data_IF_807190735584
#
_entry.id   IF_807190735584
#
_cell.length_a   1.000
_cell.length_b   1.000
_cell.length_c   1.000
_cell.angle_alpha   90.00
_cell.angle_beta   90.00
_cell.angle_gamma   90.00
#
_symmetry.space_group_name_H-M   'P 1'
#
loop_
_entity.id
_entity.type
_entity.pdbx_description
1 polymer ?
#
# COMPACT_ATOMS: atom_id res chain seq x y z
N UNK A 1 17.12 -6.16 4.92
CA UNK A 1 18.32 -6.59 6.09
C UNK A 1 17.75 -6.07 7.35
N UNK A 2 19.29 -7.03 8.46
CA UNK A 2 19.06 -6.03 9.40
C UNK A 2 20.10 -4.87 9.56
N UNK A 3 19.59 -3.76 10.49
CA UNK A 3 20.47 -2.96 10.59
C UNK A 3 22.12 -2.65 10.61
N UNK A 4 22.62 -3.77 11.32
CA UNK A 4 23.91 -4.50 11.89
C UNK A 4 24.57 -4.71 10.48
N UNK A 5 23.87 -4.87 9.20
CA UNK A 5 24.45 -5.07 7.83
C UNK A 5 24.47 -4.26 6.85
N UNK A 6 23.45 -2.91 7.55
CA UNK A 6 23.24 -1.75 6.25
C UNK A 6 24.76 -1.41 5.97
N UNK A 7 26.20 -0.93 6.91
CA UNK A 7 26.90 -0.27 6.50
C UNK A 7 27.87 -0.97 5.19
N UNK A 8 27.72 -2.57 5.43
CA UNK A 8 27.97 -2.90 3.87
C UNK A 8 27.70 -2.93 2.80
N UNK A 9 26.08 -3.70 2.88
CA UNK A 9 25.12 -3.81 2.28
C UNK A 9 24.61 -2.12 1.69
N UNK A 10 24.88 -0.99 2.60
CA UNK A 10 24.83 0.47 1.45
C UNK A 10 26.33 0.77 0.52
N UNK A 11 27.10 0.30 1.44
CA UNK A 11 28.30 0.28 0.35
C UNK A 11 28.45 -0.60 -1.20
N UNK A 12 27.95 -1.60 -0.70
CA UNK A 12 27.73 -2.43 -1.97
C UNK A 12 26.50 -2.04 -3.34
N UNK A 13 25.61 -1.71 -2.64
CA UNK A 13 24.65 -1.23 -3.26
C UNK A 13 24.89 0.17 -4.33
N UNK A 14 25.57 1.47 -3.78
CA UNK A 14 25.99 2.35 -3.66
C UNK A 14 27.47 2.40 -5.00
N UNK A 15 28.35 1.57 -4.52
CA UNK A 15 29.05 1.06 -5.39
C UNK A 15 28.38 0.36 -6.62
N UNK A 16 27.66 -0.64 -6.90
CA UNK A 16 27.23 -0.98 -7.92
C UNK A 16 26.35 -0.02 -8.92
N UNK A 17 25.55 1.03 -8.33
CA UNK A 17 24.21 2.00 -9.08
C UNK A 17 26.04 2.84 -9.76
N UNK A 18 26.62 3.10 -8.85
CA UNK A 18 27.89 3.63 -9.72
C UNK A 18 28.79 3.60 -10.75
N UNK A 19 29.40 1.49 -10.59
CA UNK A 19 29.36 1.19 -11.34
C UNK A 19 29.11 0.91 -12.81
N UNK A 20 27.61 0.93 -12.53
CA UNK A 20 26.64 0.52 -13.61
C UNK A 20 25.69 1.47 -14.48
N UNK A 21 26.07 2.59 -14.09
CA UNK A 21 25.56 3.76 -14.80
C UNK A 21 24.52 3.80 -14.40
N UNK A 22 24.02 3.91 -12.96
CA UNK A 22 22.57 4.13 -12.20
C UNK A 22 21.69 3.02 -12.52
N UNK A 23 22.15 1.93 -12.91
CA UNK A 23 21.11 0.27 -12.79
C UNK A 23 21.02 0.53 -11.34
N UNK A 24 19.35 0.08 -11.34
CA UNK A 24 19.02 0.12 -9.16
C UNK A 24 19.39 -1.73 -8.78
N UNK A 25 20.39 -1.53 -7.63
CA UNK A 25 20.42 -2.68 -7.35
C UNK A 25 18.69 -2.91 -6.26
N UNK A 26 18.32 -4.11 -6.60
CA UNK A 26 17.24 -4.47 -6.11
C UNK A 26 17.25 -5.17 -4.36
N UNK A 27 16.75 -4.23 -3.38
CA UNK A 27 16.99 -4.43 -1.41
C UNK A 27 16.04 -4.22 -1.41
N UNK A 28 14.90 -4.85 -0.54
CA UNK A 28 14.19 -4.66 0.25
C UNK A 28 14.13 -4.68 1.54
N UNK A 29 13.47 -4.01 2.45
CA UNK A 29 13.32 -4.16 4.03
C UNK A 29 12.66 -5.20 4.86
N UNK A 30 12.96 -5.37 6.20
CA UNK A 30 11.77 -6.36 6.91
C UNK A 30 10.30 -5.12 7.12
N UNK A 31 9.28 -5.97 7.38
CA UNK A 31 8.50 -5.61 7.68
C UNK A 31 8.09 -4.96 8.94
N UNK A 32 6.94 -3.99 9.55
CA UNK A 32 6.67 -3.40 10.96
C UNK A 32 6.75 -4.65 11.66
N UNK A 33 5.62 -6.27 11.80
CA UNK A 33 5.93 -6.99 12.61
C UNK A 33 6.87 -8.26 12.57
N UNK A 34 8.29 -7.64 11.80
CA UNK A 34 9.14 -8.32 12.50
C UNK A 34 9.81 -7.93 13.49
N UNK A 35 10.20 -8.43 14.43
CA UNK A 35 10.79 -8.40 16.35
C UNK A 35 12.16 -7.84 16.24
N UNK A 36 12.45 -7.00 16.95
CA UNK A 36 13.86 -6.42 17.09
C UNK A 36 14.88 -7.04 16.93
N UNK A 37 15.16 -8.41 17.55
CA UNK A 37 16.30 -8.41 16.58
C UNK A 37 16.50 -8.94 15.13
N UNK A 38 15.00 -9.45 14.66
CA UNK A 38 15.22 -9.44 12.74
C UNK A 38 15.82 -7.96 12.74
N UNK A 39 14.95 -7.33 13.30
CA UNK A 39 15.25 -5.73 12.60
C UNK A 39 16.79 -5.15 12.82
N UNK A 40 17.46 -5.77 13.83
CA UNK A 40 18.87 -5.94 14.06
C UNK A 40 19.98 -6.42 13.05
N UNK A 41 19.68 -7.82 13.21
CA UNK A 41 20.74 -8.89 12.76
C UNK A 41 20.31 -9.16 11.35
N UNK A 42 18.96 -9.34 10.74
CA UNK A 42 18.04 -9.52 9.67
C UNK A 42 17.48 -10.64 10.17
N UNK A 43 16.36 -11.19 9.13
CA UNK A 43 15.23 -11.90 8.74
C UNK A 43 15.66 -13.33 9.62
N UNK A 44 16.65 -14.09 9.89
CA UNK A 44 16.77 -15.05 10.30
C UNK A 44 16.98 -15.17 11.52
N UNK A 45 17.18 -13.81 12.55
CA UNK A 45 17.56 -13.72 14.03
C UNK A 45 16.09 -13.58 14.32
N UNK A 46 15.14 -14.40 13.93
CA UNK A 46 13.49 -14.42 14.60
C UNK A 46 13.70 -15.41 16.14
N UNK A 47 14.61 -16.55 16.31
CA UNK A 47 14.41 -17.04 17.59
C UNK A 47 15.47 -16.22 18.69
N UNK A 48 16.12 -15.29 18.40
CA UNK A 48 17.22 -14.13 19.34
C UNK A 48 16.02 -13.65 20.41
N UNK A 49 16.50 -13.80 21.32
CA UNK A 49 15.49 -13.36 22.22
C UNK A 49 16.45 -11.81 22.46
N UNK A 50 15.99 -10.41 22.00
CA UNK A 50 16.54 -9.56 22.16
C UNK A 50 15.11 -8.34 22.18
N UNK A 51 15.42 -7.65 22.79
CA UNK A 51 14.00 -6.34 23.04
C UNK A 51 14.47 -5.13 22.91
N UNK A 52 13.95 -4.50 22.21
CA UNK A 52 14.09 -2.76 22.04
C UNK A 52 12.65 -1.95 22.59
N UNK A 53 12.35 -1.30 23.90
CA UNK A 53 10.92 -0.69 23.35
C UNK A 53 10.81 -0.02 23.39
N UNK A 54 11.93 0.85 22.25
CA UNK A 54 11.37 1.77 21.58
C UNK A 54 10.31 1.92 20.15
N UNK A 55 9.10 2.78 21.01
CA UNK A 55 8.25 2.63 19.89
C UNK A 55 8.16 2.92 18.38
N UNK A 56 9.73 4.15 18.83
CA UNK A 56 9.75 4.70 17.05
C UNK A 56 10.75 3.43 16.35
N UNK A 57 11.03 1.86 17.00
CA UNK A 57 12.27 1.46 16.52
C UNK A 57 11.83 0.86 14.85
N UNK A 58 10.54 1.04 14.26
CA UNK A 58 10.18 0.50 13.07
C UNK A 58 10.64 1.64 12.28
N UNK A 59 10.35 3.05 12.66
CA UNK A 59 10.86 3.62 11.71
C UNK A 59 12.12 4.17 11.46
N UNK A 60 12.88 4.09 13.20
CA UNK A 60 14.13 4.35 12.81
C UNK A 60 15.11 3.64 12.19
N UNK A 61 14.38 2.43 11.99
CA UNK A 61 15.13 1.09 10.89
C UNK A 61 14.88 1.52 9.28
N UNK A 62 13.86 2.28 8.97
CA UNK A 62 13.28 2.89 7.42
C UNK A 62 14.02 3.89 7.58
N UNK A 63 14.19 4.99 8.22
CA UNK A 63 14.76 6.44 8.26
C UNK A 63 16.40 5.94 7.96
N UNK A 64 17.19 4.91 9.01
CA UNK A 64 18.49 4.59 8.64
C UNK A 64 19.09 4.17 7.09
N UNK A 65 18.00 3.21 6.64
CA UNK A 65 18.09 2.92 5.14
C UNK A 65 17.74 4.31 4.50
N UNK A 66 17.02 4.71 4.73
CA UNK A 66 17.32 6.39 3.49
C UNK A 66 18.36 7.21 3.55
N UNK A 67 18.78 7.05 4.72
CA UNK A 67 20.10 7.81 4.73
C UNK A 67 21.52 7.31 4.56
N UNK A 68 21.51 6.02 4.29
CA UNK A 68 22.59 4.96 4.12
C UNK A 68 22.62 4.71 2.72
N UNK A 69 21.65 4.80 2.06
CA UNK A 69 21.23 4.14 0.85
C UNK A 69 21.10 5.11 -0.47
N UNK A 70 21.77 4.94 -1.27
CA UNK A 70 21.88 5.91 -2.69
C UNK A 70 20.35 5.68 -3.47
N UNK A 71 20.07 4.62 -3.26
CA UNK A 71 19.07 4.04 -4.19
C UNK A 71 17.96 4.88 -4.17
N UNK A 72 17.09 4.96 -5.25
CA UNK A 72 15.93 6.21 -5.10
C UNK A 72 14.59 5.67 -4.63
N UNK A 73 14.41 4.49 -4.35
CA UNK A 73 13.43 3.96 -3.16
C UNK A 73 13.52 3.19 -1.98
N UNK A 74 12.66 3.25 -1.08
CA UNK A 74 12.21 2.36 0.18
C UNK A 74 11.41 1.15 -0.45
N UNK A 75 11.71 0.09 -0.14
CA UNK A 75 10.88 -1.00 -0.39
C UNK A 75 10.45 -1.97 0.89
N UNK A 76 9.58 -2.91 1.24
CA UNK A 76 9.46 -3.85 2.43
C UNK A 76 8.36 -4.73 1.51
N UNK A 77 8.01 -5.87 2.46
CA UNK A 77 6.99 -6.92 2.21
C UNK A 77 6.01 -6.49 3.05
N UNK A 78 4.76 -6.47 2.92
CA UNK A 78 3.66 -6.35 3.24
C UNK A 78 2.31 -7.10 3.58
N UNK A 79 2.33 -8.28 3.86
CA UNK A 79 1.31 -9.69 4.01
C UNK A 79 0.29 -9.52 4.69
N UNK A 80 -0.98 -8.76 4.37
CA UNK A 80 -1.83 -8.83 5.83
C UNK A 80 -2.71 -9.78 5.96
N UNK A 81 -3.06 -10.61 5.11
CA UNK A 81 -4.00 -11.77 4.87
C UNK A 81 -3.77 -13.03 5.36
N UNK A 82 -4.75 -13.43 6.43
CA UNK A 82 -4.70 -14.31 7.14
C UNK A 82 -5.68 -15.23 7.39
N UNK A 83 -5.38 -16.60 8.29
CA UNK A 83 -6.28 -17.50 8.47
C UNK A 83 -5.94 -17.29 9.95
N UNK A 84 -7.17 -17.08 10.88
CA UNK A 84 -7.07 -17.78 12.19
C UNK A 84 -8.50 -18.27 12.81
N UNK A 85 -7.87 -19.37 13.29
CA UNK A 85 -9.42 -20.33 13.56
C UNK A 85 -10.67 -20.96 12.89
N UNK A 86 -9.91 -20.91 11.60
CA UNK A 86 -10.86 -21.39 10.18
C UNK A 86 -11.29 -19.95 9.65
N UNK A 87 -11.00 -18.68 10.35
CA UNK A 87 -11.72 -17.54 9.87
C UNK A 87 -10.73 -16.68 9.02
N UNK A 88 -11.33 -16.04 8.04
CA UNK A 88 -10.51 -14.94 7.22
C UNK A 88 -9.94 -13.48 8.34
N UNK A 89 -8.92 -13.39 8.54
CA UNK A 89 -8.47 -12.01 9.32
C UNK A 89 -7.29 -11.37 8.47
N UNK A 90 -7.04 -9.75 8.92
CA UNK A 90 -6.36 -9.04 8.41
C UNK A 90 -5.54 -9.12 9.10
N UNK A 91 -4.15 -8.15 9.35
CA UNK A 91 -3.31 -7.91 9.87
C UNK A 91 -3.85 -6.50 11.15
N UNK A 92 -4.22 -6.59 12.04
CA UNK A 92 -4.57 -5.42 12.52
C UNK A 92 -3.62 -4.02 12.69
N UNK A 93 -2.44 -3.72 12.72
CA UNK A 93 -1.71 -2.77 11.80
C UNK A 93 -1.04 -2.50 10.34
N UNK A 94 -1.87 -3.08 9.82
CA UNK A 94 -2.01 -2.80 8.27
C UNK A 94 -1.93 -1.69 7.89
N UNK A 95 -2.22 -0.84 7.91
CA UNK A 95 -2.49 0.77 7.66
C UNK A 95 -1.27 1.63 8.24
N UNK A 96 -0.91 1.35 9.50
CA UNK A 96 0.15 1.61 10.27
C UNK A 96 1.55 1.47 9.71
N UNK A 97 1.69 0.25 9.42
CA UNK A 97 2.55 -0.58 8.67
C UNK A 97 3.25 0.11 7.23
N UNK A 98 2.10 0.29 6.41
CA UNK A 98 2.04 1.15 5.14
C UNK A 98 2.91 2.72 5.36
N UNK A 99 1.94 2.94 6.76
CA UNK A 99 2.02 4.81 6.95
C UNK A 99 3.67 5.09 7.53
N UNK A 100 3.91 4.07 8.11
CA UNK A 100 5.27 4.32 8.81
C UNK A 100 6.57 4.55 7.61
N UNK A 101 6.68 3.31 7.12
CA UNK A 101 7.23 3.82 6.03
C UNK A 101 7.17 4.27 4.55
N UNK A 102 5.78 4.75 4.48
CA UNK A 102 6.11 5.53 3.49
C UNK A 102 5.97 6.94 3.99
N UNK A 103 6.21 7.48 5.17
CA UNK A 103 6.14 8.28 5.73
C UNK A 103 8.07 8.30 5.55
N UNK A 104 8.48 7.65 6.02
CA UNK A 104 10.14 8.02 6.26
C UNK A 104 10.31 7.94 4.38
N UNK A 105 9.60 7.08 3.49
CA UNK A 105 9.87 7.41 1.94
C UNK A 105 9.81 8.96 2.12
N UNK A 106 9.07 9.86 2.04
CA UNK A 106 8.76 11.14 1.71
C UNK A 106 9.49 12.16 2.60
N UNK A 107 9.90 11.70 3.80
CA UNK A 107 10.29 12.69 4.76
C UNK A 107 11.97 12.73 3.90
N UNK A 108 12.55 11.56 3.23
CA UNK A 108 14.04 11.20 2.62
C UNK A 108 13.53 11.88 1.00
N UNK A 109 12.21 12.14 0.53
CA UNK A 109 12.66 11.87 -0.93
C UNK A 109 12.95 10.84 -1.76
N UNK A 110 12.18 9.69 -1.45
CA UNK A 110 12.36 8.33 -1.82
C UNK A 110 11.25 8.01 -2.51
N UNK A 111 11.04 6.86 -3.70
CA UNK A 111 9.81 6.34 -3.87
C UNK A 111 9.63 5.12 -2.80
N UNK A 112 8.30 4.78 -2.34
CA UNK A 112 8.37 3.99 -1.70
C UNK A 112 7.59 2.64 -2.52
N UNK A 113 8.28 1.83 -2.60
CA UNK A 113 7.74 0.32 -3.18
C UNK A 113 6.93 -1.24 -2.25
N UNK A 114 6.35 -1.88 -2.58
CA UNK A 114 5.76 -2.55 -1.61
C UNK A 114 5.98 -4.08 -2.19
N UNK A 115 6.31 -5.26 -1.49
CA UNK A 115 5.42 -6.83 -2.35
C UNK A 115 4.37 -6.74 -1.79
N UNK A 116 3.55 -7.15 -2.30
CA UNK A 116 2.09 -7.19 -1.94
C UNK A 116 2.15 -8.89 -2.04
N UNK A 117 1.16 -9.82 -0.56
CA UNK A 117 0.79 -10.71 -0.74
C UNK A 117 0.41 -11.55 -1.85
N UNK A 118 1.08 -12.09 -2.81
CA UNK A 118 0.66 -13.47 -3.99
C UNK A 118 0.47 -14.29 -3.20
N UNK A 119 0.48 -15.11 -2.48
CA UNK A 119 0.39 -16.64 -2.46
C UNK A 119 0.68 -16.61 -0.72
N UNK A 120 0.07 -18.24 -0.82
CA UNK A 120 0.37 -18.79 0.69
C UNK A 120 1.58 -19.76 1.11
N UNK A 121 2.09 -19.53 1.82
CA UNK A 121 3.73 -19.92 2.11
C UNK A 121 3.69 -21.00 3.47
N UNK A 122 2.53 -21.04 3.85
CA UNK A 122 2.11 -21.36 5.63
C UNK A 122 0.49 -21.45 5.56
N UNK A 123 0.09 -22.52 6.56
CA UNK A 123 -1.50 -22.52 6.89
C UNK A 123 -2.51 -21.16 7.04
N UNK A 124 -1.43 -20.47 7.68
CA UNK A 124 -2.02 -19.44 8.41
C UNK A 124 -2.15 -18.14 7.42
N UNK A 125 -1.90 -18.25 6.47
CA UNK A 125 -1.49 -17.17 5.25
C UNK A 125 -2.46 -17.53 3.95
N UNK A 126 -3.45 -16.52 3.67
CA UNK A 126 -4.56 -16.82 2.53
C UNK A 126 -3.89 -16.13 1.05
N UNK A 127 -3.89 -17.27 0.07
CA UNK A 127 -4.06 -16.90 -1.67
C UNK A 127 -5.07 -16.21 -1.65
N UNK A 128 -4.91 -14.73 -2.01
CA UNK A 128 -5.61 -13.76 -2.20
C UNK A 128 -6.33 -13.71 -3.36
N UNK A 129 -7.64 -13.57 -3.57
CA UNK A 129 -8.46 -12.79 -4.64
C UNK A 129 -8.91 -11.86 -4.89
N UNK A 130 -9.31 -11.81 -6.25
CA UNK A 130 -9.33 -10.52 -6.88
C UNK A 130 -9.59 -8.82 -6.15
N UNK A 131 -10.63 -9.09 -5.55
CA UNK A 131 -11.01 -8.12 -4.39
C UNK A 131 -10.10 -8.05 -3.04
N UNK A 132 -9.05 -8.88 -3.13
CA UNK A 132 -7.99 -8.66 -2.09
C UNK A 132 -6.84 -8.20 -3.03
N UNK A 133 -6.83 -8.63 -3.74
CA UNK A 133 -5.64 -8.11 -4.49
C UNK A 133 -5.58 -6.53 -4.73
N UNK A 134 -7.06 -6.13 -5.47
CA UNK A 134 -7.76 -4.82 -5.35
C UNK A 134 -7.47 -4.01 -4.04
N UNK A 135 -8.01 -4.32 -2.57
CA UNK A 135 -7.90 -3.72 -1.88
C UNK A 135 -6.19 -3.35 -1.64
N UNK A 136 -5.43 -4.49 -1.30
CA UNK A 136 -3.72 -4.53 -0.99
C UNK A 136 -3.25 -2.96 -2.03
N UNK A 137 -3.77 -3.37 -3.29
CA UNK A 137 -3.26 -2.22 -4.52
C UNK A 137 -3.38 -0.77 -4.10
N UNK A 138 -4.70 -0.88 -3.90
CA UNK A 138 -5.65 0.48 -3.63
C UNK A 138 -5.12 1.00 -2.06
N UNK A 139 -4.83 0.49 -1.09
CA UNK A 139 -4.67 0.73 0.16
C UNK A 139 -3.19 1.16 0.02
N UNK A 140 -1.80 0.42 -0.71
CA UNK A 140 -0.35 1.35 -1.09
C UNK A 140 -0.67 2.03 -1.55
N UNK A 141 -1.38 2.66 -2.60
CA UNK A 141 -1.73 3.97 -3.80
C UNK A 141 -1.89 4.46 -2.86
N UNK A 142 -2.81 4.71 -1.69
CA UNK A 142 -2.71 5.49 -0.94
C UNK A 142 -2.00 6.33 0.21
N UNK A 143 -1.48 5.35 0.33
CA UNK A 143 0.04 6.17 0.91
C UNK A 143 1.27 6.34 0.46
N UNK A 144 0.96 6.34 -1.40
CA UNK A 144 1.61 7.09 -2.37
C UNK A 144 2.99 5.93 -2.74
N UNK A 145 2.67 5.09 -2.85
CA UNK A 145 3.11 3.58 -3.37
C UNK A 145 3.39 3.93 -4.91
N UNK A 146 4.84 3.50 -5.01
CA UNK A 146 4.85 3.69 -7.08
C UNK A 146 5.60 2.57 -7.15
N UNK A 147 5.77 1.51 -6.90
CA UNK A 147 6.08 0.07 -6.86
C UNK A 147 5.29 -1.31 -6.58
N UNK A 148 4.65 -2.18 -6.95
CA UNK A 148 3.08 -2.99 -6.29
C UNK A 148 4.39 -4.23 -6.97
N UNK A 149 5.24 -5.24 -6.33
CA UNK A 149 5.55 -5.84 -6.39
C UNK A 149 5.19 -7.39 -5.68
N UNK A 150 5.25 -8.48 -7.05
CA UNK A 150 5.09 -9.65 -6.65
C UNK A 150 5.98 -11.05 -5.54
N UNK A 151 6.17 -10.75 -4.51
CA UNK A 151 6.92 -11.81 -3.85
C UNK A 151 5.10 -13.11 -3.21
N UNK A 152 5.55 -14.16 -3.86
CA UNK A 152 6.35 -14.85 -5.28
C UNK A 152 5.56 -14.73 -6.26
N UNK A 153 5.70 -14.43 -7.73
CA UNK A 153 5.35 -14.57 -9.18
C UNK A 153 5.66 -16.16 -9.25
N UNK A 154 6.45 -16.40 -9.09
CA UNK A 154 6.68 -17.90 -9.47
C UNK A 154 6.86 -18.80 -8.65
N UNK A 155 6.33 -20.02 -8.18
CA UNK A 155 6.41 -21.11 -7.33
C UNK A 155 7.95 -21.84 -6.99
N UNK A 156 8.79 -21.87 -6.04
CA UNK A 156 9.40 -23.03 -5.89
C UNK A 156 9.50 -23.52 -5.60
N UNK A 157 8.17 -24.14 -4.60
CA UNK A 157 8.03 -25.36 -3.85
C UNK A 157 6.45 -25.74 -4.43
N UNK A 158 6.35 -27.49 -4.07
CA UNK A 158 4.64 -27.72 -4.96
C UNK A 158 3.63 -27.36 -3.75
N UNK A 159 4.06 -26.75 -2.74
CA UNK A 159 2.78 -26.91 -1.55
C UNK A 159 2.46 -25.62 -1.21
N UNK A 160 3.13 -24.88 -2.33
CA UNK A 160 3.10 -22.74 -2.03
C UNK A 160 2.08 -22.43 -3.58
N UNK A 161 1.25 -21.95 -3.04
CA UNK A 161 0.50 -21.83 -4.33
C UNK A 161 0.24 -20.46 -4.86
N UNK A 162 1.15 -20.08 -5.84
CA UNK A 162 1.90 -19.62 -6.42
C UNK A 162 1.52 -18.46 -7.19
N UNK A 163 1.33 -17.42 -8.09
CA UNK A 163 0.70 -17.01 -9.26
C UNK A 163 0.93 -18.01 -10.42
N UNK A 164 2.18 -18.91 -10.68
CA UNK A 164 2.51 -19.01 -11.49
C UNK A 164 3.43 -20.36 -10.98
N UNK A 165 2.93 -22.14 -11.10
CA UNK A 165 3.32 -22.83 -10.73
C UNK A 165 4.69 -23.23 -10.98
N UNK A 166 5.59 -24.07 -10.31
CA UNK A 166 6.86 -24.85 -10.79
C UNK A 166 6.92 -25.10 -11.72
N UNK A 167 5.62 -25.55 -12.89
CA UNK A 167 5.38 -26.42 -14.02
C UNK A 167 5.13 -25.22 -14.90
N UNK A 168 5.14 -24.24 -14.65
CA UNK A 168 5.08 -23.07 -15.37
C UNK A 168 3.77 -22.75 -15.77
N UNK A 169 2.68 -23.23 -15.03
CA UNK A 169 1.31 -23.07 -15.59
C UNK A 169 0.39 -21.95 -14.09
N UNK A 170 0.00 -20.56 -15.11
CA UNK A 170 -0.86 -19.73 -14.38
C UNK A 170 -1.65 -20.48 -13.77
N UNK A 171 -2.09 -20.34 -12.11
CA UNK A 171 -3.00 -20.31 -11.30
C UNK A 171 -4.08 -19.50 -11.11
N UNK A 172 -5.29 -19.56 -10.85
CA UNK A 172 -6.54 -18.79 -10.84
C UNK A 172 -5.96 -17.36 -10.53
N UNK A 173 -5.35 -17.22 -9.30
CA UNK A 173 -4.89 -16.10 -8.33
C UNK A 173 -4.07 -14.72 -9.85
N UNK A 174 -3.40 -15.83 -10.58
CA UNK A 174 -2.67 -14.84 -11.59
C UNK A 174 -3.52 -14.44 -12.31
N UNK A 175 -4.79 -14.72 -13.15
CA UNK A 175 -5.74 -13.99 -14.09
C UNK A 175 -6.48 -12.74 -12.88
N UNK A 176 -6.89 -12.95 -11.34
CA UNK A 176 -7.60 -12.26 -10.33
C UNK A 176 -6.26 -11.14 -10.48
N UNK A 177 -5.05 -11.10 -9.98
CA UNK A 177 -3.88 -10.10 -10.21
C UNK A 177 -4.09 -9.59 -11.35
N UNK A 178 -3.68 -10.36 -12.40
CA UNK A 178 -3.50 -9.34 -13.94
C UNK A 178 -4.69 -8.72 -14.14
N UNK A 179 -6.11 -9.09 -13.96
CA UNK A 179 -6.88 -8.11 -13.60
C UNK A 179 -6.89 -6.88 -13.01
N UNK A 180 -6.34 -6.77 -11.96
CA UNK A 180 -6.19 -5.74 -10.93
C UNK A 180 -5.19 -5.13 -11.26
N UNK A 181 -4.08 -5.62 -12.20
CA UNK A 181 -2.93 -5.01 -11.99
C UNK A 181 -3.15 -3.81 -13.64
N UNK A 182 -3.58 -4.59 -14.36
CA UNK A 182 -4.11 -3.95 -15.76
C UNK A 182 -5.04 -2.39 -15.56
N UNK A 183 -6.14 -2.58 -14.75
CA UNK A 183 -6.99 -1.50 -13.82
C UNK A 183 -5.87 -0.45 -13.24
N UNK A 184 -5.01 -1.20 -12.35
CA UNK A 184 -3.69 0.33 -11.56
C UNK A 184 -2.66 0.45 -13.08
N UNK A 185 -2.45 -0.15 -14.05
CA UNK A 185 -1.63 0.58 -14.91
C UNK A 185 -2.91 1.58 -15.94
N UNK A 186 -3.91 1.68 -15.86
CA UNK A 186 -4.69 2.45 -16.50
C UNK A 186 -4.80 3.98 -15.79
N UNK A 187 -4.95 3.94 -14.46
CA UNK A 187 -4.00 4.87 -13.56
C UNK A 187 -2.96 5.64 -13.65
N UNK A 188 -2.02 4.74 -13.83
CA UNK A 188 -0.55 4.94 -13.20
C UNK A 188 -0.29 6.14 -14.30
N UNK A 189 -0.48 6.73 -15.01
CA UNK A 189 -0.06 8.21 -15.95
C UNK A 189 -0.62 9.31 -15.49
N UNK A 190 -1.77 8.93 -14.64
CA UNK A 190 -3.06 10.28 -13.72
C UNK A 190 -2.10 10.49 -12.80
N UNK A 191 -1.94 9.42 -12.15
CA UNK A 191 -1.15 9.10 -10.60
C UNK A 191 -0.04 9.82 -10.12
N UNK A 192 0.90 9.36 -11.56
CA UNK A 192 2.39 9.88 -11.35
C UNK A 192 2.82 11.38 -11.36
N UNK A 193 1.49 11.90 -11.81
CA UNK A 193 1.62 13.37 -11.63
C UNK A 193 1.23 14.06 -10.42
N UNK A 194 0.72 13.12 -9.06
CA UNK A 194 0.82 13.99 -8.07
C UNK A 194 2.15 13.52 -7.21
N UNK A 195 1.64 14.02 -6.23
CA UNK A 195 2.85 13.94 -5.10
C UNK A 195 1.98 14.03 -3.68
N UNK A 196 2.32 12.74 -2.89
CA UNK A 196 1.40 11.75 -1.75
C UNK A 196 2.05 12.99 -0.51
N UNK A 197 0.31 13.21 0.08
CA UNK A 197 0.66 14.36 1.13
C UNK A 197 0.52 13.57 2.70
N UNK A 198 0.58 11.66 2.32
CA UNK A 198 -0.44 11.35 3.69
C UNK A 198 -1.91 10.78 3.20
N UNK A 199 -2.61 10.21 4.14
CA UNK A 199 -3.75 9.21 4.03
C UNK A 199 -4.64 10.10 5.17
N UNK A 200 -5.77 9.88 4.96
CA UNK A 200 -6.78 9.64 5.98
C UNK A 200 -7.67 8.46 6.33
N UNK A 201 -8.29 8.49 7.47
CA UNK A 201 -9.08 7.78 7.51
C UNK A 201 -10.93 8.07 8.05
N UNK A 202 -11.62 7.95 7.46
CA UNK A 202 -13.27 7.84 7.92
C UNK A 202 -13.99 6.53 8.52
N UNK A 203 -14.72 6.41 9.69
CA UNK A 203 -15.92 5.46 9.95
C UNK A 203 -14.84 4.47 10.63
N UNK A 204 -13.01 4.90 11.07
CA UNK A 204 -12.61 3.98 11.40
C UNK A 204 -13.17 3.38 12.87
N UNK A 205 -13.17 2.81 13.52
CA UNK A 205 -13.85 2.01 14.37
C UNK A 205 -13.22 0.27 15.23
N UNK A 206 -12.98 -0.35 16.42
CA UNK A 206 -13.10 -0.99 16.66
C UNK A 206 -12.78 -2.55 15.89
N UNK A 207 -13.93 -2.38 14.98
CA UNK A 207 -14.33 -3.65 14.42
C UNK A 207 -13.42 -3.68 13.07
N UNK A 208 -12.87 -2.43 12.77
CA UNK A 208 -11.66 -2.24 11.77
C UNK A 208 -10.29 -1.47 12.04
N UNK A 209 -9.67 -2.05 13.33
CA UNK A 209 -8.35 -2.44 13.54
C UNK A 209 -7.20 -1.59 12.63
N UNK A 210 -7.25 -2.93 11.43
CA UNK A 210 -6.48 -2.29 10.68
C UNK A 210 -6.27 -0.70 9.61
N UNK A 211 -7.48 -0.23 9.71
CA UNK A 211 -7.50 1.41 9.43
C UNK A 211 -6.89 1.96 10.24
N UNK A 212 -6.51 1.84 11.58
CA UNK A 212 -5.67 2.74 12.62
C UNK A 212 -4.16 2.85 11.70
N UNK A 213 -4.21 4.27 11.90
CA UNK A 213 -2.28 4.53 11.42
C UNK A 213 -2.37 6.08 12.54
N UNK A 214 -0.75 6.08 12.70
CA UNK A 214 -0.31 7.75 13.41
C UNK A 214 -0.26 8.49 12.41
N UNK A 215 -1.20 9.90 12.74
CA UNK A 215 -0.58 11.07 12.25
C UNK A 215 -1.13 11.38 11.17
N UNK A 216 -2.20 10.78 11.03
CA UNK A 216 -3.28 11.15 9.58
C UNK A 216 -3.54 12.47 9.57
N UNK A 217 -3.73 12.81 7.87
CA UNK A 217 -3.66 14.12 7.53
C UNK A 217 -5.30 14.45 7.77
N UNK A 218 -5.35 15.54 8.57
CA UNK A 218 -6.57 15.58 9.79
C UNK A 218 -7.69 16.70 8.72
N UNK A 219 -7.02 17.08 7.60
CA UNK A 219 -7.66 17.90 6.66
C UNK A 219 -7.07 18.22 5.48
N UNK A 220 -8.25 17.54 3.96
CA UNK A 220 -7.59 17.79 2.74
C UNK A 220 -9.02 18.75 2.58
N UNK A 221 -8.02 19.78 1.60
CA UNK A 221 -9.11 21.07 1.35
C UNK A 221 -9.80 20.88 0.10
N UNK A 222 -10.19 20.33 -0.50
CA UNK A 222 -11.16 19.39 -1.23
C UNK A 222 -11.72 18.25 -1.20
N UNK A 223 -12.18 18.19 0.15
CA UNK A 223 -13.07 17.27 0.35
C UNK A 223 -13.90 18.29 1.26
N UNK A 224 -14.66 18.69 1.27
CA UNK A 224 -15.42 19.27 2.38
C UNK A 224 -16.63 18.89 3.01
N UNK A 225 -17.00 17.55 2.89
CA UNK A 225 -17.79 16.64 3.19
C UNK A 225 -18.25 15.27 2.63
N UNK A 226 -18.03 13.96 4.00
CA UNK A 226 -18.07 12.62 3.54
C UNK A 226 -19.27 12.30 3.95
N UNK A 227 -20.50 11.92 3.41
CA UNK A 227 -21.26 11.12 4.11
C UNK A 227 -21.21 9.09 2.94
N UNK A 228 -20.87 8.48 4.59
CA UNK A 228 -20.72 7.18 3.79
C UNK A 228 -20.50 6.83 5.20
N UNK A 229 -21.38 5.65 5.67
CA UNK A 229 -21.52 5.11 6.83
C UNK A 229 -19.97 3.92 7.17
N UNK A 230 -19.66 3.54 5.81
CA UNK A 230 -18.64 2.29 5.99
C UNK A 230 -17.51 2.73 6.13
N UNK A 231 -15.89 2.42 6.97
CA UNK A 231 -14.82 2.74 7.03
C UNK A 231 -14.10 2.84 5.69
N UNK A 232 -13.27 3.94 5.59
CA UNK A 232 -12.94 4.20 4.40
C UNK A 232 -11.33 4.94 4.68
N UNK A 233 -10.37 4.80 3.67
CA UNK A 233 -9.16 5.08 3.68
C UNK A 233 -9.19 6.02 2.25
N UNK A 234 -8.62 6.99 2.58
CA UNK A 234 -8.36 7.86 1.77
C UNK A 234 -7.09 9.00 1.41
N UNK A 235 -6.28 8.55 0.20
CA UNK A 235 -4.85 9.10 0.26
C UNK A 235 -4.87 10.10 -0.10
N UNK A 236 -4.39 11.40 0.50
CA UNK A 236 -4.75 12.83 -0.19
C UNK A 236 -2.97 13.08 -0.95
N UNK A 237 -3.27 13.42 -2.38
CA UNK A 237 -2.05 13.91 -3.41
C UNK A 237 -2.34 15.59 -3.35
N UNK A 238 -1.33 16.25 -3.47
CA UNK A 238 -1.18 17.67 -4.36
C UNK A 238 -0.27 17.24 -5.77
N UNK A 239 -0.80 18.25 -7.20
CA UNK A 239 -0.08 18.02 -8.10
C UNK A 239 0.80 18.46 -8.54
N UNK A 240 1.56 18.01 -8.95
CA UNK A 240 3.31 18.47 -9.06
C UNK A 240 3.48 20.22 -9.66
N UNK A 241 2.35 20.14 -10.43
CA UNK A 241 2.41 21.49 -10.89
C UNK A 241 1.04 21.64 -11.02
N UNK A 242 0.72 23.91 -10.74
CA UNK A 242 -0.71 23.98 -10.49
C UNK A 242 -1.32 23.77 -9.05
N UNK A 243 -2.52 23.90 -9.09
CA UNK A 243 -3.24 24.09 -7.84
C UNK A 243 -4.17 22.68 -7.61
N UNK A 244 -4.31 21.77 -8.34
CA UNK A 244 -5.27 20.41 -8.87
C UNK A 244 -4.62 19.88 -7.50
N UNK A 245 -5.52 18.58 -6.87
CA UNK A 245 -5.50 17.86 -6.01
C UNK A 245 -6.20 16.68 -6.78
N UNK A 246 -5.53 15.24 -6.01
CA UNK A 246 -6.15 13.98 -6.25
C UNK A 246 -6.70 13.64 -4.88
N UNK A 247 -7.11 12.60 -5.04
CA UNK A 247 -7.54 11.40 -3.56
C UNK A 247 -7.35 10.00 -3.99
N UNK A 248 -6.95 8.96 -3.41
CA UNK A 248 -7.75 7.87 -3.59
C UNK A 248 -8.73 7.57 -2.37
N UNK A 249 -9.74 6.61 -2.81
CA UNK A 249 -11.25 5.96 -1.85
C UNK A 249 -11.12 5.23 -1.73
N UNK A 250 -10.86 4.72 -0.87
CA UNK A 250 -11.08 2.35 -0.82
C UNK A 250 -12.14 2.20 0.92
N UNK A 251 -12.98 1.44 0.00
CA UNK A 251 -13.72 0.86 1.00
C UNK A 251 -12.77 -0.77 1.94
N UNK A 252 -13.04 0.17 3.17
CA UNK A 252 -12.17 -0.63 4.03
C UNK A 252 -13.08 -1.42 4.62
N UNK A 253 -14.48 -1.89 4.65
CA UNK A 253 -15.17 -2.80 5.22
C UNK A 253 -14.62 -4.05 5.13
N UNK A 254 -14.63 -4.81 6.23
CA UNK A 254 -13.80 -5.95 6.18
C UNK A 254 -14.89 -6.91 5.33
N UNK A 255 -13.49 -7.60 4.52
CA UNK A 255 -13.32 -7.85 3.23
C UNK A 255 -14.26 -9.68 3.01
N UNK A 256 -14.05 -10.34 4.49
CA UNK A 256 -15.35 -11.43 4.61
C UNK A 256 -16.87 -11.27 4.21
N UNK A 257 -17.08 -9.50 4.97
CA UNK A 257 -18.67 -9.19 5.34
C UNK A 257 -19.11 -8.93 3.43
N UNK A 258 -17.82 -8.60 2.78
CA UNK A 258 -18.69 -8.44 0.94
C UNK A 258 -19.72 -7.10 1.08
N UNK A 259 -19.22 -6.09 1.99
CA UNK A 259 -20.19 -4.89 1.70
C UNK A 259 -19.90 -4.00 0.93
N UNK A 260 -20.91 -3.61 0.15
CA UNK A 260 -20.59 -2.36 -0.69
C UNK A 260 -20.47 -0.79 -0.23
N UNK A 261 -19.55 -0.05 -0.24
CA UNK A 261 -19.75 1.24 0.24
C UNK A 261 -20.36 1.92 -0.66
N UNK A 262 -21.65 3.06 -0.26
CA UNK A 262 -21.93 4.14 -1.20
C UNK A 262 -21.24 5.29 -0.81
N UNK A 263 -20.49 6.18 -0.79
CA UNK A 263 -19.86 7.62 -0.64
C UNK A 263 -20.50 8.58 -1.31
N UNK A 264 -20.96 9.48 -0.61
CA UNK A 264 -21.28 10.92 -0.65
C UNK A 264 -20.36 12.08 -0.99
N UNK A 265 -19.80 12.71 -1.51
CA UNK A 265 -18.77 13.87 -1.58
C UNK A 265 -19.19 15.13 -2.04
N UNK A 266 -18.82 16.23 -1.23
CA UNK A 266 -19.03 17.55 -1.67
C UNK A 266 -17.54 17.83 -1.47
N UNK A 267 -17.16 18.13 -2.77
CA UNK A 267 -15.48 18.60 -3.23
C UNK A 267 -15.54 19.95 -3.55
N UNK A 268 -14.73 20.56 -3.56
CA UNK A 268 -14.64 21.86 -4.06
C UNK A 268 -13.38 21.64 -5.12
N UNK A 269 -14.09 21.64 -6.37
CA UNK A 269 -13.02 22.12 -7.55
C UNK A 269 -14.09 22.36 -8.67
N UNK A 270 -13.96 22.95 -10.12
CA UNK A 270 -14.38 22.99 -11.44
C UNK A 270 -14.66 22.11 -12.05
N UNK A 271 -13.74 20.72 -11.71
CA UNK A 271 -14.00 19.65 -12.35
C UNK A 271 -13.61 18.21 -11.63
N UNK A 272 -14.07 17.30 -11.61
CA UNK A 272 -14.10 15.64 -11.32
C UNK A 272 -13.86 14.79 -12.10
N UNK A 273 -12.69 14.23 -11.83
CA UNK A 273 -12.62 12.82 -12.92
C UNK A 273 -12.41 11.69 -11.69
N UNK A 274 -13.37 10.45 -11.56
CA UNK A 274 -12.91 9.14 -11.06
C UNK A 274 -12.80 7.75 -12.33
N UNK A 275 -12.19 6.89 -11.69
CA UNK A 275 -11.29 5.90 -12.01
C UNK A 275 -11.90 4.72 -11.33
N UNK A 276 -12.82 4.52 -11.21
CA UNK A 276 -13.52 3.55 -11.23
C UNK A 276 -12.68 2.20 -11.40
N UNK A 277 -12.80 0.83 -11.22
CA UNK A 277 -11.68 -0.14 -12.24
C UNK A 277 -10.92 0.55 -13.22
N UNK A 278 -10.16 1.45 -13.04
CA UNK A 278 -9.26 1.98 -13.90
C UNK A 278 -10.04 3.11 -15.35
N UNK A 279 -11.33 2.97 -14.71
CA UNK A 279 -11.95 3.88 -16.38
C UNK A 279 -11.82 5.10 -15.73
N UNK A 280 -11.32 6.30 -16.55
CA UNK A 280 -11.90 6.94 -16.63
C UNK A 280 -13.14 8.26 -17.24
N UNK A 281 -13.45 8.15 -15.67
CA UNK A 281 -15.08 8.86 -15.83
C UNK A 281 -15.45 10.39 -15.02
N UNK A 282 -15.87 11.41 -16.09
CA UNK A 282 -16.05 12.57 -15.77
C UNK A 282 -17.21 12.62 -14.61
N UNK A 283 -17.30 12.90 -13.50
CA UNK A 283 -18.17 12.75 -12.07
C UNK A 283 -19.03 14.23 -12.68
N UNK A 284 -20.26 14.50 -12.18
CA UNK A 284 -20.78 15.14 -12.33
C UNK A 284 -21.98 15.37 -10.65
N UNK A 285 -22.14 16.67 -10.18
CA UNK A 285 -22.66 16.45 -8.94
C UNK A 285 -24.02 16.58 -8.96
N UNK A 286 -24.86 15.81 -8.12
CA UNK A 286 -26.37 16.15 -7.91
C UNK A 286 -26.87 17.46 -7.23
N UNK A 287 -28.00 17.62 -7.56
CA UNK A 287 -28.74 19.06 -7.16
C UNK A 287 -28.50 19.58 -5.69
N UNK A 288 -27.77 18.71 -4.90
CA UNK A 288 -27.30 18.95 -3.41
C UNK A 288 -25.83 19.66 -3.30
N UNK A 289 -25.03 18.96 -4.92
CA UNK A 289 -23.77 19.24 -5.12
C UNK A 289 -22.86 18.33 -4.92
N UNK A 290 -23.42 17.30 -4.21
CA UNK A 290 -23.09 15.50 -4.22
C UNK A 290 -22.51 15.13 -5.29
N UNK A 291 -20.88 14.24 -5.43
CA UNK A 291 -20.69 13.27 -6.51
C UNK A 291 -20.78 11.58 -5.48
N UNK A 292 -21.59 11.13 -5.92
CA UNK A 292 -21.80 9.89 -5.74
C UNK A 292 -20.88 9.08 -6.20
N UNK A 293 -20.06 8.38 -5.46
CA UNK A 293 -19.38 7.02 -6.13
C UNK A 293 -19.86 5.43 -4.71
N UNK A 294 -19.84 4.41 -5.89
CA UNK A 294 -20.06 2.98 -5.43
C UNK A 294 -18.85 1.73 -5.22
N UNK A 295 -18.23 1.66 -3.94
CA UNK A 295 -17.48 1.06 -3.81
C UNK A 295 -17.87 -0.22 -3.39
N UNK A 296 -17.39 -1.30 -4.42
CA UNK A 296 -17.75 -2.66 -4.03
C UNK A 296 -16.56 -3.09 -3.05
N UNK A 297 -16.53 -5.02 -1.93
CA UNK A 297 -15.92 -4.90 -1.64
C UNK A 297 -14.42 -4.88 -1.80
N UNK A 298 -13.28 -4.41 -0.98
CA UNK A 298 -12.33 -4.08 -1.45
C UNK A 298 -12.23 -3.39 -2.76
N UNK A 299 -12.84 -2.33 -3.07
CA UNK A 299 -12.59 -1.62 -4.32
C UNK A 299 -12.31 -0.37 -3.49
N UNK A 300 -11.15 0.27 -4.41
CA UNK A 300 -10.34 1.79 -4.66
C UNK A 300 -10.53 2.40 -5.68
N UNK A 301 -10.69 3.54 -5.40
CA UNK A 301 -11.24 4.88 -6.70
C UNK A 301 -9.83 5.66 -6.97
N UNK A 302 -9.15 6.13 -7.31
CA UNK A 302 -8.85 7.39 -7.92
C UNK A 302 -9.27 8.39 -8.41
N UNK A 303 -9.45 9.62 -7.66
CA UNK A 303 -10.45 11.00 -8.25
C UNK A 303 -9.42 12.17 -8.46
N UNK A 304 -9.29 12.61 -9.49
CA UNK A 304 -8.72 13.70 -9.75
C UNK A 304 -9.97 15.11 -9.55
N UNK A 305 -9.16 15.96 -8.96
CA UNK A 305 -10.17 17.54 -8.85
C UNK A 305 -9.47 17.96 -9.15
N UNK A 306 -9.83 18.90 -10.51
CA UNK A 306 -9.04 20.53 -11.08
C UNK A 306 -9.65 21.23 -10.29
N UNK A 307 -8.49 22.26 -9.55
CA UNK A 307 -9.36 23.23 -9.00
C UNK A 307 -9.33 25.03 -9.83
#
# INVERSE_FOLDING_TARGET
>A
PGTDQYAELAKICNTYSRETEGKLPYINLLPMYANAAQLKYGAHAAAIEYYDPDPALYKKYCDAFCQMFEVPYICTDIYPLNWSQGRRTTYKEYCESINVIARSAREHSKAFWCCIQTFAWTPSKRTPTETEFRWQSYCMLSFGCKGLLCWTYAGYKPEFPSLVSMQGKRQNAWYDAATVFKEIALVSDAFTRYTNLGAMSHGCSDDTPYLRFSQPVEHFSVIERIECEQPLLIGCFAAKEGEDRAFTVVNMSELETLQTAHVKLRLRGSRVVAWPRGQRVACKPDDNGLIALTLAPGEGIFVEVVR
#
